data_IF_552094389002
#
_entry.id   IF_552094389002
#
_cell.length_a   1.000
_cell.length_b   1.000
_cell.length_c   1.000
_cell.angle_alpha   90.00
_cell.angle_beta   90.00
_cell.angle_gamma   90.00
#
_symmetry.space_group_name_H-M   'P 1'
#
loop_
_entity.id
_entity.type
_entity.pdbx_description
1 polymer ?
#
# COMPACT_ATOMS: atom_id res chain seq x y z
N UNK A 1 0.52 11.13 7.71
CA UNK A 1 1.09 10.94 6.68
C UNK A 1 2.80 12.14 6.95
N UNK A 2 3.65 12.04 6.21
CA UNK A 2 4.48 12.82 6.20
C UNK A 2 5.23 13.15 5.01
N UNK A 3 5.89 13.88 5.27
CA UNK A 3 6.48 14.38 3.92
C UNK A 3 8.11 14.21 4.01
N UNK A 4 8.86 13.42 3.32
CA UNK A 4 10.24 12.94 3.14
C UNK A 4 10.91 13.14 2.42
N UNK A 5 12.70 12.79 2.40
CA UNK A 5 13.30 13.30 0.76
C UNK A 5 14.07 11.69 0.75
N UNK A 6 13.30 11.40 -0.73
CA UNK A 6 14.30 9.97 -0.98
C UNK A 6 15.12 10.33 -2.00
N UNK A 7 17.06 10.41 -1.52
CA UNK A 7 17.66 10.99 -2.65
C UNK A 7 17.50 12.27 -2.91
N UNK A 8 16.78 12.82 -4.09
CA UNK A 8 16.53 14.03 -4.43
C UNK A 8 15.15 14.28 -5.08
N UNK A 9 14.34 13.87 -4.12
CA UNK A 9 12.59 13.48 -4.64
C UNK A 9 11.72 13.92 -3.30
N UNK A 10 11.34 14.84 -3.06
CA UNK A 10 9.99 15.11 -1.97
C UNK A 10 9.10 14.24 -2.04
N UNK A 11 8.83 12.74 -1.23
CA UNK A 11 7.69 11.82 -0.95
C UNK A 11 7.08 12.18 -0.13
N UNK A 12 5.39 11.71 -0.57
CA UNK A 12 4.34 12.14 0.33
C UNK A 12 4.63 10.49 0.98
N UNK A 13 4.93 9.99 2.25
CA UNK A 13 4.92 9.02 3.04
C UNK A 13 3.77 8.70 4.16
N UNK A 14 3.28 7.43 3.63
CA UNK A 14 2.21 7.49 4.32
C UNK A 14 2.35 5.97 5.01
N UNK A 15 2.01 5.68 6.35
CA UNK A 15 2.24 4.57 6.99
C UNK A 15 0.61 4.08 6.97
N UNK A 16 0.53 3.36 5.65
CA UNK A 16 -0.46 2.21 5.67
C UNK A 16 0.20 1.04 5.14
N UNK A 17 -0.40 0.05 4.67
CA UNK A 17 -0.30 -1.19 3.87
C UNK A 17 -1.46 -2.13 3.40
N UNK A 18 -1.92 -2.86 2.29
CA UNK A 18 -2.76 -3.50 2.09
C UNK A 18 -2.68 -4.94 2.00
N UNK A 19 -0.65 -5.11 2.70
CA UNK A 19 -0.40 -6.59 3.08
C UNK A 19 -0.57 -6.91 4.26
N UNK A 20 -0.36 -5.88 5.43
CA UNK A 20 -1.10 -6.04 6.68
C UNK A 20 0.27 -6.17 7.67
N UNK A 21 1.35 -6.12 6.90
CA UNK A 21 2.91 -6.09 7.31
C UNK A 21 3.23 -4.64 7.65
N UNK A 22 4.55 -4.52 8.59
CA UNK A 22 4.97 -3.35 8.43
C UNK A 22 5.92 -2.69 7.30
N UNK A 23 4.89 -1.54 6.84
CA UNK A 23 5.25 -0.69 6.05
C UNK A 23 4.80 0.74 5.06
N UNK A 24 5.22 1.43 4.50
CA UNK A 24 4.61 2.44 4.11
C UNK A 24 4.61 2.27 2.63
N UNK A 25 3.60 4.05 1.97
CA UNK A 25 2.80 3.55 1.00
C UNK A 25 3.93 5.12 0.22
N UNK A 26 4.45 4.82 -0.58
CA UNK A 26 5.21 6.32 -1.34
C UNK A 26 4.26 6.82 -1.98
N UNK A 27 4.13 8.08 -1.88
CA UNK A 27 2.99 8.85 -3.04
C UNK A 27 4.57 9.78 -3.95
N UNK A 28 5.24 9.75 -4.86
CA UNK A 28 6.55 9.77 -5.69
C UNK A 28 6.05 10.99 -6.93
N UNK A 29 6.56 12.37 -7.17
CA UNK A 29 6.57 12.57 -8.85
C UNK A 29 6.65 11.79 -9.66
N UNK A 30 6.10 11.32 -10.73
CA UNK A 30 6.53 10.66 -11.88
C UNK A 30 8.18 10.74 -12.72
N UNK A 31 8.16 12.11 -12.69
CA UNK A 31 9.58 12.80 -13.14
C UNK A 31 11.15 11.92 -11.93
N UNK A 32 10.76 11.67 -10.90
CA UNK A 32 11.54 11.29 -9.85
C UNK A 32 11.50 9.58 -9.30
N UNK A 33 10.20 9.22 -9.94
CA UNK A 33 9.88 7.70 -9.50
C UNK A 33 11.07 6.81 -9.69
N UNK A 34 11.86 6.46 -10.84
CA UNK A 34 12.66 5.84 -11.50
C UNK A 34 13.96 6.02 -10.28
N UNK A 35 14.48 7.33 -10.04
CA UNK A 35 15.39 7.40 -9.37
C UNK A 35 15.26 7.00 -7.81
N UNK A 36 13.64 7.25 -6.98
CA UNK A 36 13.56 6.49 -5.77
C UNK A 36 13.45 5.20 -5.74
N UNK A 37 12.85 4.22 -6.87
CA UNK A 37 12.84 2.95 -7.18
C UNK A 37 14.36 2.79 -6.72
N UNK A 38 15.40 3.14 -7.57
CA UNK A 38 16.65 2.89 -7.67
C UNK A 38 17.14 3.06 -6.09
N UNK A 39 16.92 4.13 -5.55
CA UNK A 39 17.64 4.38 -4.07
C UNK A 39 17.31 3.42 -3.56
N UNK A 40 15.78 2.51 -3.84
CA UNK A 40 15.29 1.61 -2.48
C UNK A 40 15.71 0.57 -3.13
N UNK A 41 15.92 0.09 -3.78
CA UNK A 41 16.62 -1.08 -4.12
C UNK A 41 17.92 -1.52 -4.21
N UNK A 42 18.75 -0.32 -4.13
CA UNK A 42 20.23 -0.95 -3.89
C UNK A 42 19.98 -0.66 -2.10
N UNK A 43 19.22 0.37 -1.61
CA UNK A 43 19.35 0.39 -0.37
C UNK A 43 19.25 -1.37 0.54
N UNK A 44 18.26 -2.05 -0.34
CA UNK A 44 17.53 -2.91 -0.24
C UNK A 44 18.34 -4.32 -0.49
N UNK A 45 19.10 -4.05 -0.56
CA UNK A 45 19.80 -5.20 -1.37
C UNK A 45 20.52 -6.64 -0.09
N UNK A 46 21.58 -5.19 0.82
CA UNK A 46 21.68 -6.18 1.71
C UNK A 46 20.57 -6.68 2.77
N UNK A 47 19.26 -6.14 2.89
CA UNK A 47 18.61 -6.79 3.42
C UNK A 47 17.31 -7.94 2.71
N UNK A 48 17.71 -8.38 1.76
CA UNK A 48 17.25 -9.31 0.49
C UNK A 48 16.13 -8.62 0.49
N UNK A 49 15.86 -7.66 -0.52
CA UNK A 49 14.78 -6.59 -0.64
C UNK A 49 14.31 -7.79 -2.29
N UNK A 50 13.12 -8.09 -2.41
CA UNK A 50 12.74 -9.27 -3.51
C UNK A 50 11.11 -8.16 -4.35
N UNK A 51 11.15 -7.71 -4.98
CA UNK A 51 9.36 -7.82 -5.88
C UNK A 51 9.10 -8.76 -5.41
N UNK A 52 7.74 -8.44 -5.38
CA UNK A 52 6.12 -8.78 -5.36
C UNK A 52 5.53 -8.42 -6.22
N UNK A 53 4.58 -8.91 -7.06
CA UNK A 53 3.54 -9.28 -7.88
C UNK A 53 2.69 -8.62 -7.19
N UNK A 54 1.08 -8.40 -8.14
CA UNK A 54 -0.14 -8.49 -7.55
C UNK A 54 -0.84 -9.94 -7.11
N UNK A 55 -0.49 -11.04 -7.40
CA UNK A 55 -0.65 -11.93 -7.17
C UNK A 55 -0.77 -12.37 -5.59
N UNK A 56 0.67 -12.05 -5.22
CA UNK A 56 1.26 -12.14 -3.71
C UNK A 56 0.13 -11.08 -2.55
N UNK A 57 0.08 -9.59 -3.75
CA UNK A 57 -1.06 -8.82 -3.18
C UNK A 57 -2.13 -9.25 -2.95
N UNK A 58 -2.70 -9.66 -3.64
CA UNK A 58 -4.17 -10.31 -3.14
C UNK A 58 -4.27 -11.53 -2.03
N UNK A 59 -3.17 -12.41 -2.77
CA UNK A 59 -3.38 -13.46 -1.41
C UNK A 59 -3.24 -12.94 0.21
N UNK A 60 -1.94 -11.95 0.32
CA UNK A 60 -1.88 -11.31 1.21
C UNK A 60 -3.05 -10.74 1.83
N UNK A 61 -3.98 -9.77 1.41
CA UNK A 61 -4.84 -8.58 1.65
C UNK A 61 -6.13 -9.68 2.32
N UNK A 62 -6.02 -10.54 1.53
CA UNK A 62 -7.10 -11.62 1.55
C UNK A 62 -6.92 -12.41 3.30
N UNK A 63 -5.90 -12.22 3.38
CA UNK A 63 -5.34 -13.26 4.88
C UNK A 63 -5.31 -12.05 6.16
N UNK A 64 -5.53 -11.18 5.60
CA UNK A 64 -5.78 -10.05 6.38
C UNK A 64 -7.66 -9.56 6.34
N UNK A 65 -8.13 -9.62 5.79
CA UNK A 65 -9.53 -9.58 5.82
C UNK A 65 -9.87 -8.29 5.03
N UNK A 66 -8.68 -7.49 4.34
CA UNK A 66 -9.54 -6.70 3.30
C UNK A 66 -10.05 -6.64 2.19
N UNK A 67 -11.01 -5.70 2.28
CA UNK A 67 -12.79 -6.07 1.14
C UNK A 67 -12.16 -5.28 -0.03
N UNK A 68 -12.09 -5.40 -1.72
CA UNK A 68 -11.36 -5.13 -2.87
C UNK A 68 -12.61 -4.54 -3.34
N UNK A 69 -13.45 -3.34 -3.55
CA UNK A 69 -14.18 -3.38 -4.49
C UNK A 69 -14.76 -3.64 -5.75
N UNK A 70 -15.58 -3.77 -5.56
CA UNK A 70 -15.86 -4.75 -7.36
C UNK A 70 -15.68 -6.56 -7.22
N UNK A 71 -15.33 -6.30 -6.22
CA UNK A 71 -14.43 -8.37 -6.25
C UNK A 71 -15.59 -8.96 -4.80
N UNK A 72 -15.31 -8.01 -3.49
CA UNK A 72 -15.31 -8.25 -2.37
C UNK A 72 -16.99 -7.37 -2.34
N UNK A 73 -16.91 -6.65 -2.66
CA UNK A 73 -18.30 -5.20 -2.04
C UNK A 73 -18.35 -4.46 -3.64
N UNK A 74 -19.75 -4.29 -3.30
CA UNK A 74 -20.24 -2.97 -4.78
C UNK A 74 -21.07 -1.91 -4.07
N UNK A 75 -21.67 -1.13 -4.77
CA UNK A 75 -22.79 -0.26 -4.82
C UNK A 75 -24.32 -1.04 -3.92
N UNK A 76 -23.87 -2.09 -3.89
CA UNK A 76 -25.28 -3.00 -3.77
C UNK A 76 -25.28 -3.43 -2.41
N UNK A 77 -23.85 -3.74 -1.75
CA UNK A 77 -23.77 -4.33 -0.03
C UNK A 77 -24.41 -3.02 1.00
N UNK A 78 -24.37 -3.13 1.97
CA UNK A 78 -24.81 -2.72 3.09
C UNK A 78 -23.72 -2.89 3.49
N UNK A 79 -22.61 -1.65 4.40
CA UNK A 79 -21.21 -2.13 4.99
C UNK A 79 -21.33 -2.51 6.24
N UNK A 80 -22.79 -2.58 7.50
CA UNK A 80 -22.74 -3.39 8.10
C UNK A 80 -22.77 -4.70 7.99
N UNK A 81 -23.40 -5.17 7.03
CA UNK A 81 -23.42 -6.56 6.55
C UNK A 81 -21.77 -6.70 6.03
N UNK A 82 -21.59 -6.32 5.41
CA UNK A 82 -19.83 -6.47 4.69
C UNK A 82 -18.98 -6.51 5.51
N UNK A 83 -19.80 -6.21 7.11
CA UNK A 83 -18.44 -5.92 8.15
C UNK A 83 -17.28 -4.76 8.19
N UNK A 84 -17.74 -3.95 7.41
CA UNK A 84 -17.22 -2.84 7.53
C UNK A 84 -18.23 -0.80 8.01
N UNK A 85 -18.69 -1.86 9.06
CA UNK A 85 -19.57 -0.96 10.33
C UNK A 85 -18.11 -0.16 10.68
N UNK A 86 -16.90 0.04 11.31
CA UNK A 86 -16.11 0.21 11.59
C UNK A 86 -16.23 1.51 11.11
N UNK A 87 -15.87 2.11 9.43
CA UNK A 87 -15.59 2.89 8.92
C UNK A 87 -16.62 4.14 8.72
N UNK A 88 -18.20 3.29 9.53
CA UNK A 88 -19.30 4.41 9.05
C UNK A 88 -19.15 5.59 10.44
N UNK A 89 -19.47 6.72 10.24
CA UNK A 89 -19.28 8.02 11.30
C UNK A 89 -20.82 8.32 11.14
N UNK A 90 -21.85 8.39 11.79
CA UNK A 90 -23.03 8.69 12.07
C UNK A 90 -22.98 10.07 12.65
#
# INVERSE_FOLDING_TARGET
>A
VREIDIGLARVMCVRITYVGELGYELNIPAEQAVHVYDRIVEAGKALGLRHAGLKALASLRMEKGYRDYGHDIDNTDDPYEAGLGFAVAL
#
